data_IF_350077343835
#
_entry.id   IF_350077343835
#
_cell.length_a   1.000
_cell.length_b   1.000
_cell.length_c   1.000
_cell.angle_alpha   90.00
_cell.angle_beta   90.00
_cell.angle_gamma   90.00
#
_symmetry.space_group_name_H-M   'P 1'
#
loop_
_entity.id
_entity.type
_entity.pdbx_description
1 polymer ?
#
# COMPACT_ATOMS: atom_id res chain seq x y z
N UNK A 1 -41.68 -38.07 4.26
CA UNK A 1 -41.68 -36.32 4.11
C UNK A 1 -40.95 -35.97 3.02
N UNK A 2 -40.84 -35.32 1.96
CA UNK A 2 -40.32 -35.16 0.90
C UNK A 2 -39.31 -33.98 0.88
N UNK A 3 -38.25 -34.14 0.49
CA UNK A 3 -36.99 -33.27 0.02
C UNK A 3 -37.73 -32.07 -0.93
N UNK A 4 -37.16 -31.27 -0.75
CA UNK A 4 -36.94 -29.89 -1.70
C UNK A 4 -35.39 -29.46 -1.77
N UNK A 5 -34.84 -29.68 -2.56
CA UNK A 5 -33.51 -29.21 -3.16
C UNK A 5 -33.41 -28.11 -3.99
N UNK A 6 -33.61 -26.65 -4.08
CA UNK A 6 -33.94 -25.89 -4.82
C UNK A 6 -32.40 -25.24 -5.12
N UNK A 7 -31.94 -26.73 -6.68
CA UNK A 7 -31.36 -26.34 -7.37
C UNK A 7 -31.38 -25.25 -8.66
N UNK A 8 -31.17 -23.96 -8.21
CA UNK A 8 -31.48 -23.21 -9.33
C UNK A 8 -30.41 -22.69 -11.10
N UNK A 9 -30.51 -23.54 -11.71
CA UNK A 9 -29.65 -23.85 -12.97
C UNK A 9 -29.58 -22.22 -13.50
N UNK A 10 -28.35 -21.67 -13.20
CA UNK A 10 -27.44 -20.54 -14.28
C UNK A 10 -27.28 -21.03 -15.63
N UNK A 11 -27.84 -20.91 -16.40
CA UNK A 11 -27.98 -20.99 -18.07
C UNK A 11 -26.28 -20.48 -18.67
N UNK A 12 -26.02 -21.17 -19.08
CA UNK A 12 -24.30 -20.75 -19.52
C UNK A 12 -24.66 -20.05 -20.94
N UNK A 13 -24.04 -18.97 -20.80
CA UNK A 13 -23.48 -17.61 -21.81
C UNK A 13 -22.68 -18.16 -22.37
N UNK A 14 -22.53 -18.92 -23.74
CA UNK A 14 -20.94 -19.06 -24.32
C UNK A 14 -21.10 -17.60 -25.66
N UNK A 15 -20.32 -17.21 -25.65
CA UNK A 15 -19.85 -16.70 -27.05
C UNK A 15 -18.79 -15.42 -27.00
N UNK A 16 -17.45 -16.28 -27.24
CA UNK A 16 -16.57 -16.15 -27.75
C UNK A 16 -15.86 -14.62 -28.05
N UNK A 17 -14.55 -14.30 -27.76
CA UNK A 17 -14.04 -13.60 -28.01
C UNK A 17 -12.22 -14.06 -27.98
N UNK A 18 -11.66 -14.25 -29.32
CA UNK A 18 -9.96 -14.66 -29.26
C UNK A 18 -9.21 -15.03 -28.56
N UNK A 19 -8.49 -16.17 -28.74
CA UNK A 19 -7.30 -16.47 -28.36
C UNK A 19 -6.26 -15.43 -29.19
N UNK A 20 -5.84 -14.29 -28.44
CA UNK A 20 -4.77 -14.03 -28.87
C UNK A 20 -3.46 -14.04 -28.34
N UNK A 21 -2.96 -14.99 -28.46
CA UNK A 21 -1.07 -15.33 -28.27
C UNK A 21 -0.48 -14.33 -26.58
N UNK A 22 0.02 -15.55 -26.15
CA UNK A 22 1.20 -15.31 -25.54
C UNK A 22 1.12 -14.97 -23.73
N UNK A 23 1.99 -15.91 -23.19
CA UNK A 23 2.47 -15.68 -22.05
C UNK A 23 2.12 -16.06 -21.27
N UNK A 24 2.67 -17.56 -20.19
CA UNK A 24 2.80 -17.66 -18.79
C UNK A 24 3.43 -16.58 -17.86
N UNK A 25 2.58 -15.54 -17.50
CA UNK A 25 3.92 -15.30 -17.01
C UNK A 25 3.67 -15.91 -15.53
N UNK A 26 4.54 -16.46 -15.38
CA UNK A 26 4.85 -17.06 -13.95
C UNK A 26 4.72 -15.82 -13.22
N UNK A 27 4.34 -16.08 -12.43
CA UNK A 27 4.04 -15.46 -10.76
C UNK A 27 5.30 -15.09 -10.18
N UNK A 28 6.61 -14.58 -10.88
CA UNK A 28 7.41 -13.88 -9.95
C UNK A 28 6.96 -13.14 -8.57
N UNK A 29 6.56 -13.46 -7.78
CA UNK A 29 6.98 -12.01 -6.66
C UNK A 29 7.74 -11.80 -6.28
N UNK A 30 7.58 -10.32 -7.12
CA UNK A 30 8.81 -8.96 -7.44
C UNK A 30 8.44 -8.61 -5.39
N UNK A 31 9.13 -9.03 -4.56
CA UNK A 31 9.92 -8.15 -4.02
C UNK A 31 10.09 -6.99 -4.06
N UNK A 32 9.33 -5.79 -4.37
CA UNK A 32 10.01 -4.98 -4.98
C UNK A 32 10.57 -4.38 -3.37
N UNK A 33 12.08 -4.71 -3.38
CA UNK A 33 13.34 -3.94 -2.61
C UNK A 33 12.70 -2.31 -3.33
N UNK A 34 13.12 -1.46 -2.77
CA UNK A 34 12.89 -0.49 -2.93
C UNK A 34 14.29 0.26 -3.35
N UNK A 35 15.35 -0.61 -3.96
CA UNK A 35 16.18 0.44 -5.34
C UNK A 35 16.27 1.72 -4.58
N UNK A 36 16.68 2.49 -3.73
CA UNK A 36 16.93 3.75 -3.97
C UNK A 36 17.76 4.50 -4.76
N UNK A 37 17.12 4.27 -6.57
CA UNK A 37 17.61 4.60 -7.77
C UNK A 37 16.87 6.50 -7.14
N UNK A 38 17.41 7.49 -6.38
CA UNK A 38 16.96 8.82 -6.45
C UNK A 38 18.14 9.51 -7.47
N UNK A 39 17.87 9.10 -8.57
CA UNK A 39 17.97 10.61 -9.91
C UNK A 39 17.41 11.71 -9.27
N UNK A 40 18.48 12.87 -9.24
CA UNK A 40 17.78 13.83 -8.44
C UNK A 40 16.63 14.59 -8.70
N UNK A 41 15.43 13.93 -8.18
CA UNK A 41 14.33 14.70 -8.74
C UNK A 41 14.20 16.17 -8.37
N UNK A 42 13.73 16.86 -9.50
CA UNK A 42 13.59 18.26 -9.44
C UNK A 42 12.61 18.77 -8.05
N UNK A 43 13.07 19.60 -7.60
CA UNK A 43 12.25 20.06 -6.16
C UNK A 43 10.97 20.15 -6.11
N UNK A 44 10.34 20.19 -7.05
CA UNK A 44 8.95 20.30 -7.65
C UNK A 44 8.09 18.84 -8.08
N UNK A 45 9.23 17.75 -8.01
CA UNK A 45 8.61 16.19 -7.97
C UNK A 45 7.74 15.87 -6.86
N UNK A 46 6.44 15.59 -7.48
CA UNK A 46 5.10 14.77 -5.94
C UNK A 46 5.90 13.46 -6.42
N UNK A 47 6.52 13.37 -4.84
CA UNK A 47 6.54 11.80 -4.56
C UNK A 47 5.72 11.34 -3.66
N UNK A 48 4.63 10.44 -3.70
CA UNK A 48 3.41 9.87 -3.04
C UNK A 48 3.95 8.31 -2.34
N UNK A 49 3.74 8.43 -1.26
CA UNK A 49 3.81 7.18 -0.41
C UNK A 49 3.20 6.61 0.23
N UNK A 50 2.41 5.31 0.48
CA UNK A 50 1.87 4.76 1.19
C UNK A 50 2.47 4.71 2.49
N UNK A 51 0.90 5.05 3.76
CA UNK A 51 1.25 4.99 4.97
C UNK A 51 0.36 4.18 5.71
N UNK A 52 0.46 2.96 6.11
CA UNK A 52 -0.51 2.70 7.68
C UNK A 52 -0.89 3.57 8.12
N UNK A 53 -2.84 3.55 8.58
CA UNK A 53 -2.82 4.55 9.59
C UNK A 53 -2.63 4.36 10.72
N UNK A 54 -2.16 4.85 11.56
CA UNK A 54 -1.95 4.93 12.93
C UNK A 54 -3.03 4.34 13.87
N UNK A 55 -2.90 2.75 14.78
CA UNK A 55 -4.01 2.09 15.17
C UNK A 55 -4.72 1.09 13.96
N UNK A 56 -4.61 1.45 12.78
CA UNK A 56 -4.92 -0.05 11.48
C UNK A 56 -3.92 -0.86 11.07
N UNK A 57 -4.36 -1.56 11.13
CA UNK A 57 -3.81 -3.11 10.62
C UNK A 57 -4.12 -3.02 8.69
N UNK A 58 -4.99 -2.76 8.31
CA UNK A 58 -5.25 -3.20 7.06
C UNK A 58 -5.75 -2.17 5.96
N UNK A 59 -5.71 -0.38 6.80
CA UNK A 59 -5.84 0.45 6.23
C UNK A 59 -4.92 1.54 5.64
N UNK A 60 -4.34 1.72 4.50
CA UNK A 60 -3.14 2.95 4.51
C UNK A 60 -4.29 3.91 3.47
N UNK A 61 -3.15 4.84 4.08
CA UNK A 61 -3.22 6.37 2.93
C UNK A 61 -2.19 6.34 2.39
N UNK A 62 -2.52 7.11 0.70
CA UNK A 62 -1.68 7.77 0.02
C UNK A 62 -1.59 8.87 0.39
N UNK A 63 -0.18 9.30 0.71
CA UNK A 63 0.37 10.94 0.57
C UNK A 63 1.60 11.73 -0.22
N UNK A 64 1.03 12.63 -0.92
CA UNK A 64 1.50 13.04 -1.86
C UNK A 64 2.57 14.35 -1.59
N UNK A 65 3.77 14.59 -1.35
CA UNK A 65 4.55 15.30 -1.05
C UNK A 65 5.77 15.66 -1.99
N UNK A 66 6.13 17.01 -2.54
CA UNK A 66 7.72 16.70 -2.57
C UNK A 66 9.19 16.74 -1.84
N UNK A 67 9.96 16.28 -2.52
CA UNK A 67 11.05 15.89 -1.94
C UNK A 67 11.79 16.58 -0.83
N UNK A 68 11.48 18.21 -0.53
CA UNK A 68 11.33 18.89 0.51
C UNK A 68 10.31 18.70 1.59
N UNK A 69 8.94 18.69 1.24
CA UNK A 69 7.63 18.16 2.39
C UNK A 69 7.98 16.91 2.89
N UNK A 70 8.94 15.74 2.34
CA UNK A 70 9.27 14.60 3.11
C UNK A 70 10.64 15.12 3.88
N UNK A 71 11.35 15.28 3.42
CA UNK A 71 12.26 15.93 4.49
C UNK A 71 12.26 16.61 5.63
N UNK A 72 11.00 17.40 5.50
CA UNK A 72 10.40 18.38 6.71
C UNK A 72 9.74 17.30 7.48
N UNK A 73 8.76 16.65 6.60
CA UNK A 73 8.12 15.43 7.57
C UNK A 73 8.68 14.56 8.85
N UNK A 74 9.77 13.90 7.76
CA UNK A 74 10.53 13.23 9.06
C UNK A 74 11.17 13.69 9.78
N UNK A 75 12.01 14.96 9.83
CA UNK A 75 12.43 15.90 10.64
C UNK A 75 11.64 16.26 12.08
N UNK A 76 10.47 16.95 11.45
CA UNK A 76 8.95 16.79 12.68
C UNK A 76 8.98 15.55 13.36
N UNK A 77 8.48 14.21 12.72
CA UNK A 77 8.18 13.55 13.12
C UNK A 77 9.32 12.82 13.92
N UNK A 78 10.47 12.71 13.76
CA UNK A 78 11.96 12.33 14.84
C UNK A 78 11.62 13.30 15.76
N UNK A 79 11.44 14.29 15.72
CA UNK A 79 11.46 15.25 16.89
C UNK A 79 10.19 14.70 17.91
N UNK A 80 8.94 14.55 17.17
CA UNK A 80 7.59 14.32 17.76
C UNK A 80 8.07 12.61 18.82
N UNK A 81 8.59 11.89 18.07
CA UNK A 81 9.37 10.91 18.82
C UNK A 81 9.79 11.19 20.23
N UNK A 82 11.39 11.55 19.87
CA UNK A 82 12.13 12.17 21.24
C UNK A 82 11.36 12.92 22.31
N UNK A 83 10.50 13.52 21.77
CA UNK A 83 9.79 14.39 22.82
C UNK A 83 8.63 13.42 23.75
N UNK A 84 8.13 12.20 22.98
CA UNK A 84 7.06 11.77 23.36
C UNK A 84 8.10 10.36 24.16
N UNK A 85 9.17 10.01 23.71
CA UNK A 85 10.20 9.18 24.40
C UNK A 85 11.06 9.44 25.68
N UNK A 86 11.02 10.86 25.54
CA UNK A 86 11.37 11.80 27.03
C UNK A 86 9.98 11.72 27.96
N UNK A 87 9.38 12.09 27.73
CA UNK A 87 7.94 11.81 28.45
C UNK A 87 7.91 10.45 29.49
N UNK A 88 7.96 9.28 28.34
CA UNK A 88 7.55 8.19 29.22
C UNK A 88 8.94 8.10 29.65
N UNK A 89 10.06 8.50 29.96
CA UNK A 89 11.16 8.32 30.86
C UNK A 89 10.68 8.83 32.39
N UNK A 90 10.95 10.24 32.09
CA UNK A 90 10.54 11.15 33.09
C UNK A 90 9.28 10.72 33.81
N UNK A 91 8.27 9.83 33.67
CA UNK A 91 7.22 9.17 34.14
C UNK A 91 7.78 7.95 34.89
N UNK A 92 8.55 7.29 34.86
CA UNK A 92 9.17 6.18 35.20
C UNK A 92 10.03 5.94 35.75
N UNK A 93 10.38 7.43 36.67
CA UNK A 93 10.99 7.78 38.10
C UNK A 93 9.99 8.52 38.96
#
# INVERSE_FOLDING_TARGET
MSTLAIFVAIASVQAAISTADMGVVEATSESVDPQDDLTPADDKTLICKRQTIAGSRLRTREDCKTAEGWRRHKRETRMEFKRARSRVADTAK
#
